data_IF_181776365948
#
_entry.id   IF_181776365948
#
_cell.length_a   1.000
_cell.length_b   1.000
_cell.length_c   1.000
_cell.angle_alpha   90.00
_cell.angle_beta   90.00
_cell.angle_gamma   90.00
#
_symmetry.space_group_name_H-M   'P 1'
#
loop_
_entity.id
_entity.type
_entity.pdbx_description
1 polymer ?
#
# COMPACT_ATOMS: atom_id res chain seq x y z
N UNK A 1 15.14 12.59 -73.89
CA UNK A 1 14.29 11.29 -73.72
C UNK A 1 14.87 10.59 -72.86
N UNK A 2 14.19 9.71 -72.08
CA UNK A 2 14.34 9.19 -70.84
C UNK A 2 15.21 10.32 -70.02
N UNK A 3 15.02 10.64 -68.98
CA UNK A 3 14.45 10.61 -67.77
C UNK A 3 14.65 9.67 -66.38
N UNK A 4 14.85 10.37 -65.46
CA UNK A 4 14.16 9.99 -63.96
C UNK A 4 15.03 8.99 -63.43
N UNK A 5 15.07 8.94 -62.21
CA UNK A 5 15.33 9.79 -61.18
C UNK A 5 15.92 8.88 -59.71
N UNK A 6 15.88 9.47 -58.60
CA UNK A 6 16.72 9.07 -57.31
C UNK A 6 18.04 9.69 -56.68
N UNK A 7 17.98 10.98 -56.82
CA UNK A 7 18.23 11.29 -55.41
C UNK A 7 18.03 10.77 -54.22
N UNK A 8 18.91 10.00 -53.34
CA UNK A 8 18.50 8.90 -52.01
C UNK A 8 18.81 10.02 -51.05
N UNK A 9 17.60 10.99 -51.26
CA UNK A 9 16.77 11.64 -50.22
C UNK A 9 17.47 11.17 -48.66
N UNK A 10 18.28 11.23 -48.56
CA UNK A 10 18.90 10.83 -46.62
C UNK A 10 17.62 12.13 -45.81
N UNK A 11 16.06 11.72 -46.38
CA UNK A 11 15.44 12.47 -44.74
C UNK A 11 15.47 11.30 -43.58
N UNK A 12 15.70 12.33 -42.22
CA UNK A 12 15.81 11.25 -41.67
C UNK A 12 14.31 10.78 -41.52
N UNK A 13 14.56 9.19 -41.35
CA UNK A 13 13.35 8.40 -41.02
C UNK A 13 13.78 8.81 -39.30
N UNK A 14 12.80 10.07 -39.40
CA UNK A 14 12.53 10.24 -37.52
C UNK A 14 11.52 8.72 -37.34
N UNK A 15 12.26 7.95 -36.42
CA UNK A 15 10.93 7.29 -36.10
C UNK A 15 10.19 8.40 -35.00
N UNK A 16 9.26 8.56 -35.70
CA UNK A 16 7.79 8.81 -34.97
C UNK A 16 7.43 7.97 -34.67
N UNK A 17 8.17 7.43 -33.05
CA UNK A 17 7.26 6.71 -32.41
C UNK A 17 6.65 7.87 -32.02
N UNK A 18 5.39 7.52 -32.22
CA UNK A 18 4.20 8.85 -32.26
C UNK A 18 4.37 8.22 -30.40
N UNK A 19 4.64 9.25 -29.97
CA UNK A 19 4.83 9.61 -28.56
C UNK A 19 3.42 9.48 -28.18
N UNK A 20 2.65 7.90 -27.57
CA UNK A 20 1.35 7.83 -27.31
C UNK A 20 1.01 8.89 -25.89
N UNK A 21 0.16 9.51 -26.32
CA UNK A 21 -0.12 10.57 -25.40
C UNK A 21 -0.15 9.51 -23.83
N UNK A 22 0.31 9.78 -22.73
CA UNK A 22 -0.19 8.78 -21.94
C UNK A 22 -0.70 9.10 -20.77
N UNK A 23 -1.19 10.57 -20.55
CA UNK A 23 -1.93 10.96 -19.87
C UNK A 23 -3.57 10.43 -20.13
N UNK A 24 -3.46 10.47 -21.59
CA UNK A 24 -4.78 9.88 -22.51
C UNK A 24 -4.93 8.39 -22.33
N UNK A 25 -4.06 7.82 -22.22
CA UNK A 25 -3.89 6.31 -21.70
C UNK A 25 -4.26 6.01 -20.56
N UNK A 26 -3.93 6.44 -19.73
CA UNK A 26 -4.41 6.56 -18.52
C UNK A 26 -5.80 7.26 -18.06
N UNK A 27 -6.34 7.88 -18.69
CA UNK A 27 -7.63 8.17 -18.49
C UNK A 27 -8.60 7.83 -19.10
N UNK A 28 -8.22 6.97 -20.21
CA UNK A 28 -9.00 5.52 -21.04
C UNK A 28 -8.81 4.23 -19.85
N UNK A 29 -8.01 4.04 -19.24
CA UNK A 29 -7.36 2.46 -18.71
C UNK A 29 -8.55 3.03 -17.45
N UNK A 30 -8.52 4.34 -16.57
CA UNK A 30 -8.85 4.10 -15.19
C UNK A 30 -10.79 4.38 -15.55
N UNK A 31 -11.19 4.69 -16.55
CA UNK A 31 -12.64 5.16 -16.11
C UNK A 31 -13.44 4.07 -16.64
N UNK A 32 -12.80 2.96 -16.41
CA UNK A 32 -13.66 1.29 -16.81
C UNK A 32 -13.93 0.70 -15.35
N UNK A 33 -13.12 1.22 -14.47
CA UNK A 33 -12.83 0.42 -13.53
C UNK A 33 -13.90 0.08 -12.26
N UNK A 34 -14.75 -0.66 -11.66
CA UNK A 34 -15.62 -0.80 -10.44
C UNK A 34 -14.97 -0.28 -9.42
N UNK A 35 -15.63 0.76 -8.31
CA UNK A 35 -14.86 0.90 -7.83
C UNK A 35 -15.73 0.38 -5.94
N UNK A 36 -14.77 -0.83 -5.37
CA UNK A 36 -15.18 -0.91 -3.80
C UNK A 36 -15.56 0.15 -3.05
N UNK A 37 -16.77 -0.30 -2.31
CA UNK A 37 -17.34 0.61 -1.07
C UNK A 37 -17.58 -0.17 0.12
N UNK A 38 -16.96 0.32 1.13
CA UNK A 38 -17.38 -0.13 2.29
C UNK A 38 -18.20 0.73 2.97
N UNK A 39 -19.44 0.61 4.28
CA UNK A 39 -19.26 1.16 5.10
C UNK A 39 -19.35 0.83 6.64
N UNK A 40 -18.19 1.44 7.71
CA UNK A 40 -17.77 1.46 8.76
C UNK A 40 -18.11 2.39 9.42
N UNK A 41 -18.64 2.33 10.76
CA UNK A 41 -19.23 3.35 11.70
C UNK A 41 -20.47 3.86 11.23
N UNK A 42 -20.99 3.83 10.36
CA UNK A 42 -22.13 4.46 9.72
C UNK A 42 -21.47 5.53 8.49
N UNK A 43 -20.56 5.46 8.46
CA UNK A 43 -19.58 6.04 7.36
C UNK A 43 -19.06 4.77 6.13
N UNK A 44 -19.81 5.16 4.98
CA UNK A 44 -19.20 5.15 3.46
C UNK A 44 -18.01 5.37 2.99
N UNK A 45 -17.29 4.73 2.93
CA UNK A 45 -15.92 5.02 2.34
C UNK A 45 -15.80 4.47 0.82
N UNK A 46 -15.06 5.35 -0.17
CA UNK A 46 -15.09 4.62 -1.59
C UNK A 46 -13.25 4.04 -1.60
N UNK A 47 -13.02 2.80 -1.72
CA UNK A 47 -11.51 2.93 -2.74
C UNK A 47 -11.60 3.65 -3.58
N UNK A 48 -10.13 4.32 -3.80
CA UNK A 48 -8.93 4.19 -4.83
C UNK A 48 -9.38 3.01 -6.36
N UNK A 49 -9.67 3.63 -7.74
CA UNK A 49 -10.05 2.45 -8.62
C UNK A 49 -8.45 1.77 -9.27
N UNK A 50 -7.31 1.97 -8.27
CA UNK A 50 -5.99 1.44 -7.98
C UNK A 50 -5.35 1.67 -7.27
N UNK A 51 -4.27 0.74 -6.93
CA UNK A 51 -3.52 1.14 -5.77
C UNK A 51 -2.37 2.34 -5.80
N UNK A 52 -2.57 3.35 -5.20
CA UNK A 52 -1.56 4.49 -5.28
C UNK A 52 -0.47 4.14 -4.77
N UNK A 53 0.63 4.28 -5.33
CA UNK A 53 1.91 4.10 -5.22
C UNK A 53 2.67 4.26 -4.07
N UNK A 54 1.82 5.56 -3.63
CA UNK A 54 2.14 5.92 -2.21
C UNK A 54 2.00 4.90 -1.26
N UNK A 55 0.71 4.18 -1.14
CA UNK A 55 0.26 2.92 -0.75
C UNK A 55 1.12 2.06 -0.10
N UNK A 56 1.91 1.38 -1.28
CA UNK A 56 2.87 0.42 -1.25
C UNK A 56 4.34 1.02 -0.90
N UNK A 57 4.73 1.83 -1.38
CA UNK A 57 6.19 2.70 -0.12
C UNK A 57 5.99 3.28 1.56
N UNK A 58 4.36 3.32 1.47
CA UNK A 58 4.34 3.51 3.01
C UNK A 58 4.13 2.23 3.74
N UNK A 59 3.57 0.87 3.22
CA UNK A 59 3.30 -0.11 3.82
C UNK A 59 4.40 -0.81 4.14
N UNK A 60 5.67 -0.37 3.55
CA UNK A 60 7.02 -1.13 3.43
C UNK A 60 7.27 -0.08 5.30
N UNK A 61 7.23 1.12 5.08
CA UNK A 61 7.66 1.66 6.25
C UNK A 61 7.38 1.56 7.11
N UNK A 62 5.50 1.87 7.30
CA UNK A 62 4.75 0.88 8.48
C UNK A 62 5.17 -0.42 9.34
N UNK A 63 5.66 -0.92 8.39
CA UNK A 63 6.10 -2.36 8.98
C UNK A 63 7.71 -2.17 9.80
N UNK A 64 7.92 -1.07 9.10
CA UNK A 64 9.08 -1.01 10.08
C UNK A 64 9.62 0.11 11.07
N UNK A 65 8.04 1.18 11.02
CA UNK A 65 8.26 2.18 11.64
C UNK A 65 7.21 1.91 12.69
N UNK A 66 7.45 2.54 13.91
CA UNK A 66 6.51 3.11 15.50
C UNK A 66 5.95 3.71 15.08
N UNK A 67 5.52 5.00 14.26
CA UNK A 67 5.31 6.12 14.25
C UNK A 67 3.82 5.89 14.13
N UNK A 68 2.54 6.86 14.27
CA UNK A 68 1.42 6.65 13.98
C UNK A 68 0.75 7.41 12.94
N UNK A 69 2.07 8.67 13.20
CA UNK A 69 1.52 9.22 11.58
C UNK A 69 1.50 8.73 10.21
N UNK A 70 2.79 7.63 10.51
CA UNK A 70 3.13 6.80 9.09
C UNK A 70 1.74 6.09 8.51
N UNK A 71 1.27 5.64 9.75
CA UNK A 71 -0.13 4.58 9.79
C UNK A 71 -1.30 5.40 9.00
N UNK A 72 -1.43 6.93 10.00
CA UNK A 72 -2.52 7.83 9.33
C UNK A 72 -2.31 8.47 7.69
N UNK A 73 -1.09 8.48 7.33
CA UNK A 73 -0.97 9.13 6.35
C UNK A 73 -1.19 7.29 5.02
N UNK A 74 -0.73 6.20 5.45
CA UNK A 74 -1.37 5.19 4.92
C UNK A 74 -3.22 5.38 4.51
N UNK A 75 -3.66 5.11 5.88
CA UNK A 75 -4.95 5.04 5.73
C UNK A 75 -5.82 6.52 4.90
N UNK A 76 -4.96 7.78 5.19
CA UNK A 76 -6.01 8.81 4.23
C UNK A 76 -5.78 8.82 2.99
N UNK A 77 -4.88 7.61 2.36
CA UNK A 77 -4.56 7.33 0.84
C UNK A 77 -5.77 6.80 0.35
N UNK A 78 -5.90 6.05 1.21
CA UNK A 78 -7.11 4.68 0.91
C UNK A 78 -9.03 5.30 1.09
N UNK A 79 -8.99 5.84 2.50
CA UNK A 79 -10.10 6.37 2.51
C UNK A 79 -10.32 7.67 2.99
N UNK A 80 -9.58 8.77 2.68
CA UNK A 80 -9.25 9.72 3.14
C UNK A 80 -8.99 10.44 4.36
N UNK A 81 -9.05 11.95 4.60
CA UNK A 81 -8.33 12.15 6.11
C UNK A 81 -9.05 11.94 7.38
N UNK A 82 -8.23 11.82 8.40
CA UNK A 82 -8.53 11.75 9.63
C UNK A 82 -9.84 10.27 10.15
N UNK A 83 -9.53 9.18 9.30
CA UNK A 83 -9.89 8.05 9.46
C UNK A 83 -9.33 7.59 10.59
N UNK A 84 -8.40 7.24 10.65
CA UNK A 84 -7.78 6.62 12.03
C UNK A 84 -7.98 7.22 13.36
N UNK A 85 -8.16 8.53 14.01
CA UNK A 85 -8.55 8.84 15.06
C UNK A 85 -10.10 8.69 15.53
N UNK A 86 -10.85 8.92 14.15
CA UNK A 86 -12.40 8.48 14.37
C UNK A 86 -12.62 7.20 14.52
N UNK A 87 -11.65 5.91 13.85
CA UNK A 87 -11.72 4.81 14.28
C UNK A 87 -11.23 4.64 15.79
N UNK A 88 -10.26 4.89 16.18
CA UNK A 88 -9.69 4.86 17.54
C UNK A 88 -10.56 4.86 18.48
N UNK A 89 -11.54 6.47 18.62
CA UNK A 89 -12.36 6.56 19.18
C UNK A 89 -13.32 5.67 19.19
N UNK A 90 -14.14 5.16 18.51
CA UNK A 90 -15.39 3.79 18.33
C UNK A 90 -14.08 2.90 18.87
N UNK A 91 -12.63 2.69 19.04
CA UNK A 91 -12.46 1.56 19.56
C UNK A 91 -12.15 0.29 19.08
N UNK A 92 -11.44 0.54 17.62
CA UNK A 92 -10.74 -0.21 16.29
C UNK A 92 -9.37 -0.82 16.96
N UNK A 93 -9.47 -2.14 17.00
CA UNK A 93 -8.58 -2.51 17.73
C UNK A 93 -7.46 -2.83 16.46
N UNK A 94 -5.96 -2.82 16.95
CA UNK A 94 -4.92 -3.75 15.67
C UNK A 94 -4.94 -4.60 14.56
N UNK A 95 -5.76 -5.85 15.06
CA UNK A 95 -6.36 -6.73 14.60
C UNK A 95 -7.48 -6.02 13.40
N UNK A 96 -8.27 -5.64 13.95
CA UNK A 96 -9.80 -4.95 12.77
C UNK A 96 -9.13 -3.92 12.06
N UNK A 97 -7.96 -3.37 12.43
CA UNK A 97 -7.11 -2.26 11.44
C UNK A 97 -6.05 -3.17 10.34
N UNK A 98 -5.62 -4.56 10.73
CA UNK A 98 -5.11 -5.57 9.49
C UNK A 98 -6.06 -6.04 8.93
N UNK A 99 -6.64 -6.98 9.16
CA UNK A 99 -8.15 -7.11 8.58
C UNK A 99 -9.17 -6.07 7.42
N UNK A 100 -8.72 -4.61 7.76
CA UNK A 100 -9.37 -3.90 6.77
C UNK A 100 -8.17 -3.33 5.79
N UNK A 101 -7.10 -3.42 6.51
CA UNK A 101 -6.15 -3.19 5.38
C UNK A 101 -5.63 -4.34 4.17
N UNK A 102 -5.93 -5.70 4.95
CA UNK A 102 -5.97 -6.99 3.69
C UNK A 102 -7.05 -6.76 2.75
N UNK A 103 -8.26 -6.49 2.86
CA UNK A 103 -9.29 -6.03 2.61
C UNK A 103 -9.17 -5.15 1.16
N UNK A 104 -8.63 -3.86 1.48
CA UNK A 104 -8.88 -2.92 0.92
C UNK A 104 -7.65 -3.11 0.19
N UNK A 105 -6.46 -3.32 0.66
CA UNK A 105 -5.12 -3.59 -1.11
C UNK A 105 -6.16 -4.73 -1.85
N UNK A 106 -6.76 -5.78 -1.38
CA UNK A 106 -6.84 -6.62 -2.35
C UNK A 106 -8.25 -6.88 -3.57
N UNK A 107 -8.97 -5.35 -2.74
CA UNK A 107 -10.20 -4.72 -3.51
C UNK A 107 -10.14 -3.83 -4.53
N UNK A 108 -8.61 -3.49 -4.00
CA UNK A 108 -8.54 -1.74 -4.74
C UNK A 108 -7.89 -2.45 -6.07
N UNK A 109 -7.12 -3.58 -6.02
CA UNK A 109 -6.40 -4.49 -7.20
C UNK A 109 -7.28 -5.28 -7.67
N UNK A 110 -8.40 -5.56 -7.24
CA UNK A 110 -9.36 -6.30 -8.03
C UNK A 110 -10.79 -6.37 -7.15
N UNK A 111 -11.60 -5.49 -7.48
CA UNK A 111 -13.04 -5.29 -6.25
C UNK A 111 -13.71 -6.49 -6.88
N UNK A 112 -14.27 -7.10 -5.41
CA UNK A 112 -14.94 -7.80 -5.07
C UNK A 112 -13.89 -9.25 -5.03
N UNK A 113 -12.72 -9.56 -4.91
CA UNK A 113 -11.79 -10.09 -4.79
C UNK A 113 -11.73 -11.15 -3.21
N UNK A 114 -11.79 -10.05 -2.48
CA UNK A 114 -11.57 -10.68 -1.05
C UNK A 114 -12.97 -10.21 -0.11
N UNK A 115 -13.56 -11.11 0.79
CA UNK A 115 -14.61 -11.06 1.42
C UNK A 115 -14.22 -10.01 2.93
N UNK A 116 -14.71 -9.90 3.85
CA UNK A 116 -14.49 -9.55 5.28
C UNK A 116 -13.93 -10.44 5.89
N UNK A 117 -14.50 -11.39 6.15
CA UNK A 117 -13.95 -12.61 6.68
C UNK A 117 -13.16 -13.82 5.73
N UNK A 118 -12.58 -13.29 4.65
CA UNK A 118 -11.55 -14.10 4.13
C UNK A 118 -10.45 -13.12 4.05
N UNK A 119 -10.39 -12.00 4.29
CA UNK A 119 -9.20 -11.02 4.88
C UNK A 119 -8.98 -11.13 6.75
N UNK A 120 -9.99 -11.84 7.11
CA UNK A 120 -9.79 -12.30 8.64
C UNK A 120 -8.78 -12.93 8.97
N UNK A 121 -9.38 -14.26 8.38
CA UNK A 121 -8.55 -15.70 7.50
C UNK A 121 -6.94 -15.41 7.20
N UNK A 122 -7.19 -14.66 6.09
CA UNK A 122 -5.46 -13.88 5.38
C UNK A 122 -4.94 -13.55 6.83
N UNK A 123 -5.12 -12.69 7.66
CA UNK A 123 -4.95 -11.67 8.81
C UNK A 123 -4.24 -13.39 9.74
N UNK A 124 -5.18 -14.35 10.37
CA UNK A 124 -4.52 -14.83 10.75
C UNK A 124 -3.63 -16.08 10.66
N UNK A 125 -3.69 -16.73 9.05
CA UNK A 125 -2.66 -17.20 8.75
C UNK A 125 -1.41 -16.63 8.65
N UNK A 126 -1.18 -14.58 8.31
CA UNK A 126 -0.18 -14.38 8.21
C UNK A 126 0.44 -14.09 9.91
N UNK A 127 -0.26 -13.46 10.59
CA UNK A 127 -0.04 -13.54 11.89
C UNK A 127 0.25 -14.87 12.98
N UNK A 128 -0.12 -15.95 12.26
CA UNK A 128 0.60 -17.51 12.62
C UNK A 128 2.18 -17.83 12.10
N UNK A 129 2.26 -17.04 10.45
CA UNK A 129 3.57 -16.88 9.94
C UNK A 129 4.54 -16.55 11.14
N UNK A 130 4.34 -15.33 11.18
CA UNK A 130 5.29 -14.48 12.13
C UNK A 130 5.13 -14.90 13.71
N UNK A 131 4.83 -15.59 14.15
CA UNK A 131 4.90 -16.06 15.79
C UNK A 131 5.97 -16.99 16.13
N UNK A 132 6.77 -17.13 15.01
CA UNK A 132 8.20 -17.70 15.17
C UNK A 132 8.95 -16.94 15.42
N UNK A 133 9.14 -15.37 15.34
CA UNK A 133 10.12 -14.54 15.46
C UNK A 133 10.51 -14.61 16.99
N UNK A 134 11.73 -14.27 17.76
CA UNK A 134 11.70 -14.07 19.48
C UNK A 134 11.06 -12.74 19.54
N UNK A 135 9.74 -12.81 20.39
CA UNK A 135 8.98 -11.15 20.94
C UNK A 135 10.30 -10.02 20.98
N UNK A 136 10.27 -9.40 20.47
CA UNK A 136 11.25 -8.06 20.61
C UNK A 136 11.23 -7.68 22.07
N UNK A 137 10.39 -7.80 22.86
CA UNK A 137 10.58 -7.28 24.24
C UNK A 137 11.86 -8.12 24.95
N UNK A 138 11.82 -9.10 24.45
CA UNK A 138 13.10 -10.48 25.44
C UNK A 138 14.58 -9.26 24.64
N UNK A 139 14.49 -9.09 23.36
CA UNK A 139 15.76 -8.38 22.67
C UNK A 139 16.17 -7.27 23.86
N UNK A 140 15.48 -6.31 24.84
CA UNK A 140 15.51 -5.39 25.34
C UNK A 140 15.78 -6.00 27.05
N UNK A 141 16.05 -7.31 27.19
CA UNK A 141 16.09 -7.38 29.19
C UNK A 141 17.61 -8.37 28.88
N UNK A 142 18.16 -8.05 27.65
CA UNK A 142 19.50 -9.20 27.30
C UNK A 142 20.58 -7.76 27.45
N UNK A 143 20.27 -6.62 27.37
CA UNK A 143 21.63 -5.62 27.50
C UNK A 143 22.02 -4.76 28.92
N UNK A 144 20.85 -5.18 29.90
CA UNK A 144 20.82 -4.38 31.06
C UNK A 144 21.63 -4.91 32.54
N UNK A 145 22.75 -6.28 32.09
CA UNK A 145 23.19 -6.74 33.32
C UNK A 145 24.46 -6.96 33.02
N UNK A 146 25.37 -6.01 32.86
CA UNK A 146 26.54 -5.72 33.76
C UNK A 146 26.94 -5.51 34.76
N UNK A 147 27.58 -6.54 35.18
CA UNK A 147 27.35 -6.44 36.76
C UNK A 147 29.02 -5.50 37.40
N UNK A 148 28.25 -4.58 38.22
CA UNK A 148 29.43 -4.04 38.60
C UNK A 148 29.80 -4.57 40.34
N UNK A 149 30.87 -5.24 40.08
CA UNK A 149 31.94 -6.08 41.43
C UNK A 149 33.41 -5.43 41.18
N UNK A 150 33.38 -4.00 41.74
CA UNK A 150 34.71 -4.24 42.29
C UNK A 150 34.53 -3.60 43.38
N UNK A 151 35.40 -4.32 44.53
CA UNK A 151 35.59 -4.48 45.92
C UNK A 151 36.78 -3.85 46.45
N UNK A 152 36.94 -3.00 47.38
CA UNK A 152 37.62 -2.54 47.99
C UNK A 152 38.70 -3.35 48.29
N UNK A 153 40.12 -2.60 48.74
CA UNK A 153 41.25 -2.98 49.10
C UNK A 153 42.52 -1.76 49.45
#
# INVERSE_FOLDING_TARGET
MTDLDLDQDHGPAENHLDATDFDAFIVEELATRPRERLTLYGKTYVLPESLPIMFTLLMTRVQDSQDPDDVAKLLAILFGGDVLNTWAEHGMTDRQLGILLIFSAANVRRPGSVTLPRAAELYDEQEAGKAAGPNRATRRAKTGKKKRSGAPS
#
